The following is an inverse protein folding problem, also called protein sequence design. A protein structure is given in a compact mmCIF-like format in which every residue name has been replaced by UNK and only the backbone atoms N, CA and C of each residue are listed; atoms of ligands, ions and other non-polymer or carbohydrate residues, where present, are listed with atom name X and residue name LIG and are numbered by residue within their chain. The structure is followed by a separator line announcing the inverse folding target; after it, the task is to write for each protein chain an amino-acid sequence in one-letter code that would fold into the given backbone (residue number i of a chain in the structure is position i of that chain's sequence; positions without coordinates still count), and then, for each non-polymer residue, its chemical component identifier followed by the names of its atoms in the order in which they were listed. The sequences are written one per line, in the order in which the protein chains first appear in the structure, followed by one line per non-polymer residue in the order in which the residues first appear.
data_IF_264541921566
#
_entry.id   IF_264541921566
#
_cell.length_a   1.000
_cell.length_b   1.000
_cell.length_c   1.000
_cell.angle_alpha   90.00
_cell.angle_beta   90.00
_cell.angle_gamma   90.00
#
_symmetry.space_group_name_H-M   'P 1'
#
loop_
_entity.id
_entity.type
_entity.pdbx_description
1 polymer ?
#
# COMPACT_ATOMS: atom_id res chain seq x y z
N UNK A 1 10.64 3.62 18.63
CA UNK A 1 10.18 2.47 18.24
C UNK A 1 8.89 2.76 17.79
N UNK A 2 8.25 2.10 16.58
CA UNK A 2 7.17 1.31 16.37
C UNK A 2 7.13 0.63 15.71
N UNK A 3 7.35 -0.99 16.41
CA UNK A 3 7.41 -1.88 15.33
C UNK A 3 5.79 -1.80 14.54
N UNK A 4 5.83 -2.28 13.06
CA UNK A 4 4.69 -2.26 12.14
C UNK A 4 3.47 -2.99 12.73
N UNK A 5 2.65 -2.12 12.92
CA UNK A 5 1.53 -3.19 13.80
C UNK A 5 0.78 -3.72 13.09
N UNK A 6 0.65 -4.96 13.27
CA UNK A 6 0.12 -6.52 13.00
C UNK A 6 -1.29 -5.79 12.30
N UNK A 7 -1.48 -5.70 10.99
CA UNK A 7 -2.71 -5.66 10.09
C UNK A 7 -3.23 -6.57 10.50
N UNK A 8 -4.70 -6.24 11.32
CA UNK A 8 -5.82 -7.82 11.34
C UNK A 8 -6.94 -7.27 10.55
N UNK A 9 -6.61 -6.37 9.72
CA UNK A 9 -8.26 -6.31 9.00
C UNK A 9 -7.72 -5.29 7.88
N UNK A 10 -8.47 -5.56 6.62
CA UNK A 10 -8.53 -4.64 5.49
C UNK A 10 -9.85 -5.00 4.80
N UNK A 11 -10.80 -3.56 5.01
CA UNK A 11 -12.20 -3.21 4.45
C UNK A 11 -12.09 -2.01 3.23
N UNK A 12 -12.12 -2.96 2.12
CA UNK A 12 -12.25 -2.46 0.74
C UNK A 12 -13.44 -1.92 0.28
N UNK A 13 -12.98 -0.36 -0.51
CA UNK A 13 -14.84 -0.02 -1.30
C UNK A 13 -14.76 -1.52 -2.46
N UNK A 14 -16.22 -1.34 -2.86
CA UNK A 14 -16.30 -2.52 -4.27
C UNK A 14 -15.58 -2.51 -5.11
N UNK A 15 -15.67 -3.12 -5.92
CA UNK A 15 -15.07 -3.24 -7.37
C UNK A 15 -16.35 -2.13 -8.24
N UNK A 16 -15.69 -2.06 -9.31
CA UNK A 16 -16.96 -0.32 -10.23
C UNK A 16 -16.54 0.61 -9.20
N UNK A 17 -16.21 0.98 -8.15
CA UNK A 17 -16.09 2.15 -7.33
C UNK A 17 -14.95 3.37 -8.09
N UNK A 18 -15.42 4.31 -8.15
CA UNK A 18 -15.01 5.28 -8.74
C UNK A 18 -14.07 6.25 -7.28
N UNK A 19 -12.66 6.33 -7.68
CA UNK A 19 -11.83 6.87 -6.62
C UNK A 19 -11.24 7.94 -6.99
N UNK A 20 -11.00 9.21 -6.16
CA UNK A 20 -10.33 10.25 -6.48
C UNK A 20 -9.13 10.19 -6.39
N UNK A 21 -8.03 11.10 -6.58
CA UNK A 21 -6.97 11.24 -6.09
C UNK A 21 -6.64 11.71 -4.62
N UNK A 22 -5.57 10.95 -4.21
CA UNK A 22 -5.60 11.15 -2.92
C UNK A 22 -6.96 10.96 -1.33
N UNK A 23 -7.91 9.59 -2.31
CA UNK A 23 -9.20 9.26 -1.85
C UNK A 23 -9.19 7.90 -1.22
N UNK A 24 -9.41 7.70 -0.17
CA UNK A 24 -9.37 6.40 0.27
C UNK A 24 -10.21 5.48 -0.27
N UNK A 25 -9.06 4.19 -1.07
CA UNK A 25 -10.13 2.78 -1.40
C UNK A 25 -10.41 2.11 -0.39
N UNK A 26 -10.22 2.33 1.19
CA UNK A 26 -10.19 1.05 2.07
C UNK A 26 -10.02 1.65 3.39
N UNK A 27 -9.82 1.05 4.43
CA UNK A 27 -9.38 1.20 6.10
C UNK A 27 -8.66 -0.30 6.01
N UNK A 28 -7.68 0.40 6.88
CA UNK A 28 -6.34 -0.67 7.29
C UNK A 28 -6.43 -0.85 8.66
N UNK A 29 -6.63 -1.72 9.44
CA UNK A 29 -7.17 -2.13 10.93
C UNK A 29 -5.07 -2.57 11.32
N UNK A 30 -4.65 -1.89 12.39
CA UNK A 30 -3.77 -2.04 12.95
C UNK A 30 -3.44 -1.89 14.62
N UNK A 31 -3.65 -2.88 15.66
CA UNK A 31 -3.18 -3.21 16.99
C UNK A 31 -3.99 -1.71 17.43
N UNK A 32 -3.56 -0.77 18.05
CA UNK A 32 -4.59 0.37 18.72
C UNK A 32 -4.72 1.63 17.63
N UNK A 33 -4.92 0.82 16.18
CA UNK A 33 -5.11 2.63 15.30
C UNK A 33 -5.92 1.95 14.03
N UNK A 34 -6.62 2.95 13.36
CA UNK A 34 -6.70 2.74 11.74
C UNK A 34 -5.97 3.58 10.90
N UNK A 35 -6.08 3.30 9.22
CA UNK A 35 -5.70 4.08 8.46
C UNK A 35 -6.46 4.27 7.06
N UNK A 36 -6.94 5.18 6.65
CA UNK A 36 -6.97 5.68 4.93
C UNK A 36 -6.24 4.88 4.25
N UNK A 37 -6.85 3.79 3.56
CA UNK A 37 -5.82 3.64 2.63
C UNK A 37 -6.22 4.32 1.33
N UNK A 38 -5.39 5.42 0.76
CA UNK A 38 -5.31 6.32 -0.13
C UNK A 38 -4.92 5.99 -1.67
N UNK A 39 -5.48 5.84 -2.71
CA UNK A 39 -5.24 6.23 -3.94
C UNK A 39 -4.07 7.11 -4.20
N UNK A 40 -2.87 7.26 -4.95
CA UNK A 40 -2.43 7.84 -5.43
C UNK A 40 -2.66 8.97 -7.08
N UNK A 41 -3.95 8.02 -7.37
CA UNK A 41 -4.48 8.34 -9.06
C UNK A 41 -6.06 8.21 -8.67
N UNK A 42 -6.55 9.08 -9.48
CA UNK A 42 -7.75 8.68 -9.85
C UNK A 42 -8.18 7.46 -10.82
N UNK A 43 -9.36 6.82 -10.66
CA UNK A 43 -9.62 5.54 -11.23
C UNK A 43 -10.65 5.09 -10.69
N UNK A 44 -10.88 4.03 -11.37
CA UNK A 44 -12.35 2.67 -11.36
C UNK A 44 -11.53 1.72 -10.56
N UNK A 45 -11.72 1.29 -9.32
CA UNK A 45 -11.74 0.14 -8.54
C UNK A 45 -11.71 -1.52 -9.93
N UNK A 46 -11.08 -1.88 -10.42
CA UNK A 46 -11.05 -3.28 -11.41
C UNK A 46 -11.80 -4.36 -10.26
N UNK A 47 -10.92 -4.49 -9.59
CA UNK A 47 -10.59 -5.87 -8.79
C UNK A 47 -10.43 -5.26 -7.33
N UNK A 48 -10.89 -6.21 -5.69
CA UNK A 48 -10.25 -6.07 -4.60
C UNK A 48 -9.70 -7.42 -4.02
N UNK A 49 -8.88 -7.44 -3.47
CA UNK A 49 -8.39 -8.78 -2.96
C UNK A 49 -8.39 -9.56 -1.58
N UNK A 50 -9.94 -10.66 -2.55
CA UNK A 50 -10.91 -10.82 -1.20
C UNK A 50 -10.05 -12.14 -0.37
N UNK A 51 -8.81 -12.87 -0.93
CA UNK A 51 -7.90 -13.00 0.36
C UNK A 51 -7.56 -12.01 1.73
N UNK A 52 -7.79 -11.11 1.08
CA UNK A 52 -7.63 -10.13 2.40
C UNK A 52 -8.68 -9.86 3.69
N UNK A 53 -9.64 -10.57 3.08
CA UNK A 53 -10.24 -10.31 4.42
C UNK A 53 -10.49 -11.72 5.05
N UNK A 54 -9.88 -12.74 5.02
CA UNK A 54 -9.64 -13.82 5.80
C UNK A 54 -8.21 -13.85 6.05
N UNK A 55 -7.13 -13.30 5.36
CA UNK A 55 -5.78 -12.86 5.70
C UNK A 55 -4.84 -11.62 5.56
N UNK A 56 -5.62 -10.93 6.24
CA UNK A 56 -5.11 -9.61 6.21
C UNK A 56 -3.95 -9.48 6.66
N UNK A 57 -2.55 -10.30 7.30
CA UNK A 57 -1.36 -10.61 7.57
C UNK A 57 -0.41 -10.24 6.41
N UNK A 58 -1.26 -10.76 5.22
CA UNK A 58 -0.63 -10.64 3.68
C UNK A 58 -0.19 -9.78 3.26
N UNK A 59 -0.74 -8.19 3.82
CA UNK A 59 -0.33 -7.11 3.35
C UNK A 59 1.06 -6.56 4.13
N UNK A 60 1.57 -7.29 5.65
CA UNK A 60 2.75 -7.04 5.97
C UNK A 60 3.69 -8.03 5.29
N UNK A 61 3.57 -9.44 5.11
CA UNK A 61 4.08 -10.44 4.82
C UNK A 61 4.54 -10.42 3.51
N UNK A 62 3.85 -9.95 2.27
CA UNK A 62 3.72 -10.38 0.58
C UNK A 62 3.36 -9.73 0.19
N UNK A 63 3.86 -7.51 0.43
CA UNK A 63 2.84 -6.59 0.27
C UNK A 63 3.07 -6.39 -1.79
N UNK A 64 4.03 -7.13 -2.19
CA UNK A 64 3.97 -6.96 -3.76
C UNK A 64 3.32 -8.42 -4.72
N UNK A 65 3.80 -9.64 -3.59
CA UNK A 65 2.81 -10.51 -4.40
C UNK A 65 1.45 -10.75 -3.94
N UNK A 66 1.19 -11.60 -2.84
CA UNK A 66 -0.56 -12.73 -2.84
C UNK A 66 -0.87 -11.27 -1.48
N UNK A 67 -0.22 -10.54 -0.71
CA UNK A 67 -0.80 -9.54 -0.33
C UNK A 67 -1.11 -7.67 -1.18
N UNK A 68 -1.53 -7.67 -2.50
CA UNK A 68 -1.64 -6.61 -2.78
C UNK A 68 -3.19 -6.55 -2.53
N UNK A 69 -3.47 -4.80 -2.50
CA UNK A 69 -4.72 -4.31 -1.94
C UNK A 69 -6.18 -4.34 -2.79
N UNK A 70 -5.50 -3.78 -4.02
CA UNK A 70 -6.36 -3.55 -5.10
C UNK A 70 -6.41 -3.50 -6.21
N UNK A 71 -6.69 -3.43 -7.64
CA UNK A 71 -6.32 -3.30 -8.70
C UNK A 71 -7.13 -2.03 -9.35
N UNK A 72 -6.57 -0.44 -9.88
CA UNK A 72 -7.45 0.44 -10.02
C UNK A 72 -6.86 0.86 -11.74
N UNK A 73 -7.61 0.87 -12.22
CA UNK A 73 -7.50 1.52 -13.88
C UNK A 73 -7.57 3.14 -13.82
N UNK A 74 -6.40 3.66 -13.90
CA UNK A 74 -6.28 5.05 -13.96
C UNK A 74 -7.06 6.02 -15.23
N UNK A 75 -7.67 7.11 -14.42
CA UNK A 75 -8.38 7.61 -15.54
C UNK A 75 -7.76 7.98 -16.96
N UNK A 76 -6.50 8.63 -16.47
CA UNK A 76 -5.20 9.07 -18.35
C UNK A 76 -4.12 8.29 -16.83
N UNK A 77 -3.36 7.00 -17.70
CA UNK A 77 -2.03 6.76 -17.08
C UNK A 77 -1.02 7.22 -17.77
N UNK A 78 -1.19 8.19 -19.19
CA UNK A 78 -0.15 8.39 -20.11
C UNK A 78 -0.07 9.63 -19.71
N UNK A 79 -0.96 10.72 -18.82
CA UNK A 79 -0.44 11.91 -17.91
C UNK A 79 0.04 11.42 -16.90
N UNK A 80 -0.09 10.59 -15.80
CA UNK A 80 -0.03 10.14 -14.51
C UNK A 80 1.36 9.58 -14.20
N UNK A 81 1.57 8.58 -15.03
CA UNK A 81 2.82 7.87 -15.09
C UNK A 81 4.24 8.48 -15.25
N UNK A 82 4.63 9.66 -15.35
CA UNK A 82 5.87 10.19 -15.67
C UNK A 82 5.74 11.22 -14.61
N UNK A 83 5.02 11.44 -13.71
CA UNK A 83 4.73 12.05 -12.24
C UNK A 83 5.53 11.68 -11.23
N UNK A 84 5.25 9.92 -11.20
CA UNK A 84 6.08 8.82 -10.12
C UNK A 84 7.55 9.12 -10.08
N UNK A 85 8.25 9.30 -9.33
CA UNK A 85 9.74 8.39 -9.14
C UNK A 85 9.62 6.78 -9.81
N UNK A 86 11.25 7.12 -10.31
CA UNK A 86 11.36 5.61 -11.28
C UNK A 86 12.74 5.17 -11.04
N UNK A 87 13.03 3.92 -11.28
CA UNK A 87 14.32 3.38 -10.81
C UNK A 87 15.19 3.57 -9.54
N UNK A 88 15.85 4.68 -9.64
CA UNK A 88 16.68 4.77 -8.55
C UNK A 88 16.44 5.91 -7.90
N UNK A 89 15.84 7.39 -8.60
CA UNK A 89 15.20 7.97 -8.34
C UNK A 89 14.15 7.39 -6.92
N UNK A 90 13.27 6.45 -7.40
CA UNK A 90 12.30 5.67 -6.16
C UNK A 90 13.41 5.44 -5.14
N UNK A 91 14.71 4.39 -5.34
CA UNK A 91 15.04 4.27 -3.86
C UNK A 91 15.47 5.15 -3.39
N UNK A 92 15.63 6.80 -3.81
CA UNK A 92 16.63 7.71 -3.02
C UNK A 92 14.96 8.02 -1.72
N UNK A 93 14.01 8.40 -2.80
CA UNK A 93 13.11 8.92 -2.21
C UNK A 93 12.69 7.82 -1.35
N UNK A 94 12.27 6.64 -1.36
CA UNK A 94 11.88 5.59 -0.16
C UNK A 94 12.87 5.35 0.99
N UNK A 95 14.45 5.49 0.54
CA UNK A 95 15.22 5.63 1.76
C UNK A 95 15.18 7.05 2.83
N UNK A 96 14.73 8.12 2.32
CA UNK A 96 14.50 9.31 2.57
C UNK A 96 13.65 9.41 3.22
N UNK A 97 12.42 8.44 2.74
CA UNK A 97 11.00 8.60 3.62
C UNK A 97 11.41 7.80 4.72
N UNK A 98 12.15 6.37 4.76
CA UNK A 98 12.34 5.88 5.96
C UNK A 98 13.22 6.31 6.75
N UNK A 99 14.28 7.24 6.45
CA UNK A 99 15.11 8.24 7.14
C UNK A 99 14.22 8.80 8.12
N UNK A 100 12.98 9.77 7.34
CA UNK A 100 12.49 10.56 8.06
C UNK A 100 11.40 9.78 9.06
N UNK A 101 11.22 8.59 8.48
CA UNK A 101 9.91 8.14 9.59
C UNK A 101 10.62 7.12 10.73
N UNK A 102 12.02 7.53 10.88
CA UNK A 102 13.10 6.35 11.58
C UNK A 102 12.33 5.24 11.66
N UNK A 103 12.40 4.71 10.66
CA UNK A 103 12.35 3.28 10.10
C UNK A 103 13.78 2.62 9.89
N UNK A 104 14.47 1.55 10.23
CA UNK A 104 15.39 0.75 10.27
C UNK A 104 15.26 -0.33 8.67
N UNK A 105 15.59 -0.13 7.86
CA UNK A 105 15.29 -1.42 7.07
C UNK A 105 15.89 -2.75 7.81
N UNK A 106 17.39 -2.48 8.38
CA UNK A 106 17.99 -3.63 8.57
C UNK A 106 17.37 -4.09 9.52
N UNK A 107 16.43 -4.07 9.85
CA UNK A 107 15.95 -4.55 11.79
C UNK A 107 15.43 -6.00 11.19
N UNK A 108 15.53 -7.22 11.89
CA UNK A 108 15.47 -8.23 12.40
C UNK A 108 13.76 -8.41 12.00
N UNK A 109 12.75 -8.02 12.31
CA UNK A 109 11.40 -7.39 12.12
C UNK A 109 10.91 -7.04 10.87
N UNK A 110 11.92 -6.19 10.62
CA UNK A 110 11.25 -6.13 8.72
C UNK A 110 11.05 -6.72 7.65
N UNK A 111 10.62 -7.59 7.07
CA UNK A 111 10.24 -8.72 6.31
C UNK A 111 10.07 -8.17 4.71
N UNK A 112 9.57 -7.04 4.84
CA UNK A 112 9.06 -6.35 3.29
C UNK A 112 9.98 -5.84 2.80
N UNK A 113 11.45 -6.39 3.19
CA UNK A 113 12.56 -5.24 2.25
C UNK A 113 13.48 -7.07 1.93
N UNK A 114 13.40 -7.62 2.69
CA UNK A 114 14.21 -9.25 2.42
C UNK A 114 13.46 -10.09 1.28
N UNK A 115 13.17 -9.31 0.19
CA UNK A 115 13.00 -10.45 -0.92
C UNK A 115 14.39 -11.47 -1.62
N UNK A 116 13.46 -12.75 -1.78
CA UNK A 116 14.07 -13.80 -2.17
C UNK A 116 14.38 -13.42 -3.73
#
# INVERSE_FOLDING_TARGET
MRAVRQIFAFTPKRAGTRIGRERSFGVVEFAKAASSARSPLAGELLAVNEALLEHPALINQDCYGEGWMVRLQPEDWNVVRDTFPQGEAALAAISERMRLDNFDPANAHVQALRWK
#
